data_IF_699235466243
#
_entry.id   IF_699235466243
#
_cell.length_a   1.000
_cell.length_b   1.000
_cell.length_c   1.000
_cell.angle_alpha   90.00
_cell.angle_beta   90.00
_cell.angle_gamma   90.00
#
_symmetry.space_group_name_H-M   'P 1'
#
loop_
_entity.id
_entity.type
_entity.pdbx_description
1 polymer ?
#
# COMPACT_ATOMS: atom_id res chain seq x y z
N UNK A 1 65.74 40.48 -25.05
CA UNK A 1 64.30 40.39 -23.92
C UNK A 1 63.18 39.41 -24.83
N UNK A 2 62.76 38.71 -24.16
CA UNK A 2 61.54 38.22 -24.26
C UNK A 2 60.39 39.11 -23.95
N UNK A 3 59.49 39.48 -24.70
CA UNK A 3 58.47 40.39 -24.47
C UNK A 3 57.16 39.64 -23.99
N UNK A 4 57.46 39.88 -22.64
CA UNK A 4 56.04 39.65 -21.94
C UNK A 4 54.88 40.12 -21.91
N UNK A 5 54.35 41.21 -22.64
CA UNK A 5 53.38 42.11 -23.06
C UNK A 5 52.38 41.01 -23.84
N UNK A 6 52.67 39.70 -24.24
CA UNK A 6 51.90 38.93 -24.71
C UNK A 6 51.33 37.74 -24.13
N UNK A 7 50.99 37.92 -22.31
CA UNK A 7 50.45 36.41 -21.96
C UNK A 7 49.25 36.89 -22.44
N UNK A 8 48.19 35.34 -22.55
CA UNK A 8 46.98 35.44 -22.69
C UNK A 8 46.55 34.27 -21.42
N UNK A 9 46.00 34.49 -20.96
CA UNK A 9 45.85 33.61 -19.82
C UNK A 9 43.87 33.80 -20.32
N UNK A 10 43.86 31.85 -19.98
CA UNK A 10 42.59 31.64 -20.09
C UNK A 10 42.44 30.74 -18.18
N UNK A 11 40.83 30.45 -18.32
CA UNK A 11 40.56 30.29 -16.77
C UNK A 11 39.32 29.34 -16.88
N UNK A 12 39.15 28.52 -16.56
CA UNK A 12 38.19 27.72 -16.40
C UNK A 12 37.62 27.52 -15.23
N UNK A 13 36.26 27.53 -14.37
CA UNK A 13 35.95 27.52 -12.99
C UNK A 13 35.82 25.74 -13.10
N UNK A 14 35.90 25.36 -11.85
CA UNK A 14 35.55 23.60 -11.99
C UNK A 14 34.61 23.77 -10.60
N UNK A 15 33.35 23.46 -10.67
CA UNK A 15 32.33 23.72 -9.56
C UNK A 15 32.01 21.92 -9.58
N UNK A 16 32.19 21.64 -7.92
CA UNK A 16 32.26 20.17 -7.52
C UNK A 16 31.02 20.44 -7.17
N UNK A 17 29.26 19.54 -7.53
CA UNK A 17 28.34 19.23 -6.88
C UNK A 17 28.21 17.68 -6.12
N UNK A 18 27.16 17.90 -4.80
CA UNK A 18 27.62 16.73 -4.10
C UNK A 18 26.78 15.73 -5.17
N UNK A 19 26.68 14.64 -4.99
CA UNK A 19 25.93 13.87 -5.63
C UNK A 19 24.71 13.73 -4.89
N UNK A 20 23.72 13.43 -5.90
CA UNK A 20 22.72 13.15 -4.52
C UNK A 20 22.37 11.92 -3.92
N UNK A 21 21.76 11.50 -2.68
CA UNK A 21 21.52 10.14 -2.24
C UNK A 21 20.16 9.98 -1.95
N UNK A 22 19.36 8.93 -2.94
CA UNK A 22 18.38 8.05 -2.98
C UNK A 22 18.21 7.88 -1.45
N UNK A 23 17.52 8.25 -0.57
CA UNK A 23 17.37 7.06 1.11
C UNK A 23 16.40 6.51 0.62
N UNK A 24 16.35 5.15 1.28
CA UNK A 24 15.54 4.24 1.06
C UNK A 24 13.93 4.74 1.32
N UNK A 25 12.99 4.69 0.09
CA UNK A 25 12.00 5.10 0.22
C UNK A 25 10.95 3.45 1.11
N UNK A 26 10.03 3.95 1.49
CA UNK A 26 9.24 3.29 2.28
C UNK A 26 7.95 2.44 1.53
N UNK A 27 8.01 1.14 1.38
CA UNK A 27 6.85 0.44 0.82
C UNK A 27 5.51 1.35 0.93
N UNK A 28 4.46 1.27 0.14
CA UNK A 28 2.79 1.87 0.63
C UNK A 28 2.02 0.97 0.54
N UNK A 29 1.01 0.71 1.42
CA UNK A 29 -0.05 -0.47 1.53
C UNK A 29 -1.48 0.21 1.39
N UNK A 30 -2.17 -0.15 0.78
CA UNK A 30 -3.85 0.05 0.57
C UNK A 30 -4.62 -0.68 0.68
N UNK A 31 -5.61 -0.21 1.32
CA UNK A 31 -6.99 -1.59 1.62
C UNK A 31 -7.72 -0.90 0.53
N UNK A 32 -8.46 -2.37 -0.15
CA UNK A 32 -9.81 -1.87 -0.37
C UNK A 32 -11.02 -1.47 0.11
N UNK A 33 -11.13 0.27 0.39
CA UNK A 33 -12.12 0.71 1.20
C UNK A 33 -13.62 1.10 0.29
N UNK A 34 -13.47 0.44 -1.58
CA UNK A 34 -14.27 1.37 -2.03
C UNK A 34 -14.48 2.13 -2.63
N UNK A 35 -13.51 3.37 -2.48
CA UNK A 35 -13.73 4.76 -2.72
C UNK A 35 -11.82 5.34 -3.19
N UNK A 36 -11.56 4.95 -3.64
CA UNK A 36 -10.06 5.07 -4.37
C UNK A 36 -8.96 3.90 -4.64
N UNK A 37 -9.74 2.93 -4.23
CA UNK A 37 -9.19 1.48 -4.71
C UNK A 37 -8.05 1.23 -5.52
N UNK A 38 -6.83 1.28 -5.24
CA UNK A 38 -5.72 1.28 -5.72
C UNK A 38 -4.97 2.33 -6.33
N UNK A 39 -5.46 3.55 -5.39
CA UNK A 39 -4.92 4.76 -6.38
C UNK A 39 -3.97 5.36 -4.79
N UNK A 40 -2.69 5.58 -4.93
CA UNK A 40 -1.13 5.46 -4.79
C UNK A 40 -0.90 7.13 -4.98
N UNK A 41 -0.74 7.92 -3.56
CA UNK A 41 -0.05 8.85 -3.45
C UNK A 41 2.14 8.73 -3.45
N UNK A 42 2.23 8.52 -4.21
CA UNK A 42 4.32 8.08 -4.14
C UNK A 42 4.29 9.30 -4.15
N UNK A 43 4.18 10.92 -3.84
CA UNK A 43 5.35 12.02 -3.14
C UNK A 43 5.26 11.70 -1.19
N UNK A 44 4.34 10.94 -1.09
CA UNK A 44 4.52 10.45 0.06
C UNK A 44 6.08 10.01 0.79
N UNK A 45 6.60 9.30 -0.62
CA UNK A 45 8.04 9.12 -0.14
C UNK A 45 9.16 10.19 -1.01
N UNK A 46 8.90 11.43 -1.13
CA UNK A 46 9.60 12.80 -1.37
C UNK A 46 10.47 13.06 -0.37
N UNK A 47 9.81 13.16 1.06
CA UNK A 47 10.46 13.77 2.21
C UNK A 47 11.48 12.75 2.36
N UNK A 48 11.48 10.95 2.15
CA UNK A 48 11.90 10.42 3.11
C UNK A 48 13.09 9.93 1.62
N UNK A 49 12.86 9.80 0.63
CA UNK A 49 13.79 10.13 -0.34
C UNK A 49 15.00 11.01 -0.38
N UNK A 50 14.42 11.99 -0.15
CA UNK A 50 14.92 13.54 -0.10
C UNK A 50 16.33 13.84 1.13
N UNK A 51 15.56 12.97 2.88
CA UNK A 51 16.18 12.72 3.52
C UNK A 51 16.57 14.54 4.32
N UNK A 52 18.10 14.73 4.51
CA UNK A 52 18.69 16.02 5.12
C UNK A 52 19.06 16.69 3.67
N UNK A 53 18.67 16.33 2.63
CA UNK A 53 19.30 16.78 1.49
C UNK A 53 18.29 18.10 1.54
N UNK A 54 18.83 19.47 0.85
CA UNK A 54 18.17 20.95 0.35
C UNK A 54 17.30 21.03 -0.74
N UNK A 55 15.90 20.40 -0.31
CA UNK A 55 14.41 20.42 -1.34
C UNK A 55 15.13 21.50 -3.15
N UNK A 56 15.85 22.46 -2.16
CA UNK A 56 16.09 23.32 -3.36
C UNK A 56 16.54 22.76 -4.69
N UNK A 57 17.58 22.08 -4.20
CA UNK A 57 18.69 21.36 -4.81
C UNK A 57 18.37 20.46 -5.97
N UNK A 58 17.66 19.62 -5.58
CA UNK A 58 17.20 18.19 -5.95
C UNK A 58 15.90 18.26 -6.55
N UNK A 59 15.05 17.49 -7.82
CA UNK A 59 14.39 16.81 -8.43
C UNK A 59 14.07 15.52 -7.72
N UNK A 60 12.57 15.04 -7.68
CA UNK A 60 12.25 13.81 -7.23
C UNK A 60 11.43 13.29 -8.34
N UNK A 61 11.51 12.17 -8.77
CA UNK A 61 10.90 11.76 -9.89
C UNK A 61 10.39 10.12 -9.99
N UNK A 62 9.27 9.56 -10.30
CA UNK A 62 8.75 8.48 -10.27
C UNK A 62 8.87 7.75 -11.82
N UNK A 63 9.33 6.71 -11.78
CA UNK A 63 9.04 5.76 -13.04
C UNK A 63 8.95 3.97 -12.96
N UNK A 64 8.02 3.64 -13.59
CA UNK A 64 7.40 2.02 -13.32
C UNK A 64 8.80 0.84 -14.07
N UNK A 65 9.97 1.49 -14.35
CA UNK A 65 11.38 0.81 -14.25
C UNK A 65 12.63 1.36 -13.77
N UNK A 66 13.29 0.56 -13.69
CA UNK A 66 14.61 0.86 -13.52
C UNK A 66 15.38 1.65 -14.42
N UNK A 67 15.33 0.87 -15.38
CA UNK A 67 15.59 1.42 -17.12
C UNK A 67 15.26 3.15 -17.06
N UNK A 68 14.20 3.41 -16.89
CA UNK A 68 13.53 5.10 -17.05
C UNK A 68 14.17 5.46 -15.70
N UNK A 69 14.13 5.69 -14.79
CA UNK A 69 14.61 5.97 -13.50
C UNK A 69 16.36 6.05 -13.63
N UNK A 70 17.01 5.49 -13.93
CA UNK A 70 17.90 5.66 -14.53
C UNK A 70 18.14 6.39 -15.53
N UNK A 71 18.04 6.45 -17.15
CA UNK A 71 17.66 7.01 -18.17
C UNK A 71 17.02 8.63 -17.60
N UNK A 72 16.41 8.71 -16.68
CA UNK A 72 15.44 10.04 -16.51
C UNK A 72 14.07 9.56 -17.83
N UNK A 73 13.84 9.13 -17.58
CA UNK A 73 13.10 9.18 -19.00
C UNK A 73 11.82 8.39 -18.92
N UNK A 74 10.68 8.58 -19.48
CA UNK A 74 9.18 8.06 -19.13
C UNK A 74 8.75 8.09 -17.58
N UNK A 75 8.84 9.82 -17.00
CA UNK A 75 8.12 9.91 -15.50
C UNK A 75 6.94 9.97 -15.22
N UNK A 76 6.27 9.12 -14.13
CA UNK A 76 4.90 9.26 -13.65
C UNK A 76 4.58 10.51 -13.56
N UNK A 77 3.60 10.70 -14.39
CA UNK A 77 2.77 12.31 -14.17
C UNK A 77 1.81 12.86 -13.88
N UNK A 78 1.26 11.70 -12.91
CA UNK A 78 0.46 12.03 -12.08
C UNK A 78 1.04 10.96 -10.77
N UNK A 79 2.27 11.25 -9.71
CA UNK A 79 2.28 10.33 -8.97
C UNK A 79 1.19 11.07 -7.60
N UNK A 80 0.69 11.61 -7.12
CA UNK A 80 -0.07 11.93 -6.84
C UNK A 80 -1.48 10.82 -6.54
N UNK A 81 -1.74 10.61 -7.66
CA UNK A 81 -2.82 9.65 -7.92
C UNK A 81 -2.82 8.66 -8.95
N UNK A 82 -1.80 7.71 -8.63
CA UNK A 82 -0.91 6.90 -9.30
C UNK A 82 -2.17 5.47 -9.33
N UNK A 83 -2.56 4.89 -9.96
CA UNK A 83 -3.54 3.91 -10.60
C UNK A 83 -2.37 2.60 -10.24
N UNK A 84 -2.47 1.92 -9.34
CA UNK A 84 -1.76 0.48 -9.40
C UNK A 84 -2.04 -0.46 -10.40
N UNK A 85 -1.51 -1.56 -11.43
CA UNK A 85 -1.95 -2.32 -12.14
C UNK A 85 -2.34 -3.96 -11.94
N UNK A 86 -1.96 -3.82 -10.69
CA UNK A 86 -2.37 -5.07 -9.61
C UNK A 86 -2.34 -4.75 -8.66
N UNK A 87 -2.23 -6.08 -7.88
CA UNK A 87 -1.98 -6.00 -6.40
C UNK A 87 -0.71 -5.60 -5.52
N UNK A 88 0.60 -6.18 -6.32
CA UNK A 88 1.71 -5.29 -6.05
C UNK A 88 2.45 -4.88 -7.45
N UNK A 89 2.86 -3.96 -6.91
CA UNK A 89 3.99 -3.05 -8.10
C UNK A 89 4.93 -2.54 -8.09
N UNK A 90 6.26 -2.69 -8.26
CA UNK A 90 7.31 -1.66 -8.07
C UNK A 90 7.73 -0.86 -8.77
N UNK A 91 7.85 0.65 -7.92
CA UNK A 91 7.67 1.96 -8.60
C UNK A 91 9.43 2.30 -8.07
N UNK A 92 10.11 2.92 -9.03
CA UNK A 92 11.58 3.10 -9.29
C UNK A 92 11.47 4.99 -9.05
N UNK A 93 12.74 5.26 -7.83
CA UNK A 93 12.23 6.85 -7.22
C UNK A 93 13.36 6.80 -7.90
N UNK A 94 13.99 8.50 -8.73
CA UNK A 94 15.00 9.17 -8.92
C UNK A 94 14.74 10.57 -8.24
N UNK A 95 16.51 10.52 -7.08
CA UNK A 95 16.43 11.90 -7.18
C UNK A 95 17.31 12.55 -8.42
N UNK A 96 17.43 13.66 -8.84
CA UNK A 96 18.48 14.32 -9.34
C UNK A 96 18.76 15.71 -9.73
N UNK A 97 19.96 16.16 -9.01
CA UNK A 97 20.04 17.92 -9.45
C UNK A 97 19.57 18.71 -10.20
N UNK A 98 19.62 19.83 -9.72
CA UNK A 98 18.50 20.55 -10.79
C UNK A 98 19.21 20.62 -12.67
N UNK A 99 20.27 19.77 -12.87
CA UNK A 99 20.81 19.95 -14.06
C UNK A 99 20.78 18.82 -14.84
N UNK A 100 20.42 17.80 -13.89
CA UNK A 100 20.22 16.25 -14.30
C UNK A 100 21.51 15.77 -14.72
N UNK A 101 22.50 16.24 -14.14
CA UNK A 101 23.78 15.49 -14.36
C UNK A 101 24.21 14.87 -13.86
N UNK A 102 23.95 14.88 -12.04
CA UNK A 102 23.96 13.72 -11.08
C UNK A 102 22.92 13.50 -10.77
N UNK A 103 22.59 12.03 -10.18
CA UNK A 103 21.90 11.37 -10.12
C UNK A 103 21.89 9.95 -8.92
N UNK A 104 20.57 9.72 -8.12
CA UNK A 104 20.66 8.37 -7.60
C UNK A 104 19.12 7.69 -8.24
N UNK A 105 19.14 6.55 -7.48
CA UNK A 105 18.09 5.75 -7.68
C UNK A 105 17.71 4.79 -6.45
N UNK A 106 16.39 4.53 -6.12
CA UNK A 106 15.86 3.34 -5.42
C UNK A 106 14.64 3.04 -5.95
N UNK A 107 14.11 1.85 -5.21
CA UNK A 107 12.99 1.88 -5.29
C UNK A 107 11.82 1.12 -4.29
N UNK A 108 10.58 1.30 -4.21
CA UNK A 108 9.99 0.64 -3.34
C UNK A 108 8.63 -0.37 -3.96
N UNK A 109 7.70 -0.61 -2.98
CA UNK A 109 6.61 -1.86 -3.16
C UNK A 109 5.20 -1.07 -3.16
N UNK A 110 4.08 -0.96 -4.28
CA UNK A 110 2.98 -0.88 -4.25
C UNK A 110 2.25 -2.00 -3.69
N UNK A 111 1.95 -1.91 -2.26
CA UNK A 111 0.73 -3.42 -2.15
C UNK A 111 -0.56 -2.44 -2.04
N UNK A 112 -1.76 -3.44 -2.56
CA UNK A 112 -2.97 -3.36 -2.51
C UNK A 112 -3.50 -4.62 -2.44
N UNK A 113 -4.39 -4.56 -0.86
CA UNK A 113 -5.02 -5.58 -0.60
C UNK A 113 -6.68 -5.40 -0.85
N UNK A 114 -7.33 -5.58 -2.01
CA UNK A 114 -8.46 -5.68 -1.70
C UNK A 114 -9.24 -6.83 -1.53
N UNK A 115 -9.78 -7.09 -0.36
CA UNK A 115 -9.80 -7.82 0.52
C UNK A 115 -11.83 -7.84 0.30
N UNK A 116 -12.70 -8.60 0.14
CA UNK A 116 -14.03 -8.46 0.53
C UNK A 116 -14.03 -9.77 1.47
N UNK A 117 -15.27 -9.31 2.32
CA UNK A 117 -16.40 -10.41 3.07
C UNK A 117 -18.00 -10.22 3.07
N UNK A 118 -18.30 -11.29 3.10
CA UNK A 118 -20.04 -11.25 2.45
C UNK A 118 -20.25 -12.59 3.25
N UNK A 119 -20.99 -12.64 4.90
CA UNK A 119 -21.78 -13.62 5.42
C UNK A 119 -23.05 -14.07 5.16
N UNK A 120 -23.70 -13.59 3.73
CA UNK A 120 -24.58 -13.43 2.98
C UNK A 120 -25.62 -12.87 3.91
N UNK A 121 -26.81 -13.61 3.06
CA UNK A 121 -28.32 -12.88 3.71
C UNK A 121 -28.38 -13.06 5.64
N UNK A 122 -29.69 -12.86 6.11
CA UNK A 122 -29.93 -12.66 7.53
C UNK A 122 -30.45 -14.25 7.81
N UNK A 123 -30.55 -14.63 8.48
CA UNK A 123 -30.64 -16.15 8.55
C UNK A 123 -32.26 -16.66 10.04
N UNK A 124 -33.44 -16.72 9.26
CA UNK A 124 -34.72 -16.97 10.00
C UNK A 124 -34.50 -18.62 9.71
N UNK A 125 -34.67 -19.04 10.83
CA UNK A 125 -34.80 -20.44 11.04
C UNK A 125 -36.08 -21.08 12.19
N UNK A 126 -36.39 -22.04 11.87
CA UNK A 126 -37.63 -22.81 13.20
C UNK A 126 -36.49 -24.15 12.91
N UNK A 127 -35.37 -24.48 13.12
CA UNK A 127 -34.68 -25.69 13.59
C UNK A 127 -34.05 -25.44 14.86
N UNK A 128 -34.19 -26.69 14.97
CA UNK A 128 -33.18 -26.62 16.84
C UNK A 128 -31.79 -27.21 16.71
N UNK A 129 -31.21 -27.38 15.06
CA UNK A 129 -29.96 -27.63 14.76
C UNK A 129 -28.97 -26.25 14.36
N UNK A 130 -27.58 -26.44 14.99
CA UNK A 130 -26.80 -25.93 14.99
C UNK A 130 -26.38 -25.31 13.33
N UNK A 131 -26.39 -24.07 13.02
CA UNK A 131 -26.00 -23.78 11.49
C UNK A 131 -24.64 -22.93 11.37
N UNK A 132 -24.25 -23.36 10.44
CA UNK A 132 -22.67 -22.64 9.98
C UNK A 132 -22.91 -21.54 9.22
N UNK A 133 -22.28 -20.20 9.89
CA UNK A 133 -22.09 -19.17 8.93
C UNK A 133 -20.74 -19.37 8.50
N UNK A 134 -20.43 -19.01 7.02
CA UNK A 134 -19.42 -18.61 6.02
C UNK A 134 -19.16 -17.87 5.56
N UNK A 135 -17.98 -17.04 5.72
CA UNK A 135 -17.24 -15.85 5.18
C UNK A 135 -16.82 -15.83 3.95
N UNK A 136 -17.33 -15.54 3.29
CA UNK A 136 -17.01 -15.90 1.76
C UNK A 136 -15.69 -14.43 1.72
N UNK A 137 -14.53 -14.50 1.19
CA UNK A 137 -13.60 -13.54 0.65
C UNK A 137 -13.34 -13.42 -0.76
N UNK A 138 -14.00 -13.94 -1.56
CA UNK A 138 -13.72 -14.43 -2.77
C UNK A 138 -12.92 -15.15 -3.25
N UNK A 139 -12.35 -15.83 -2.41
CA UNK A 139 -11.26 -16.85 -2.24
C UNK A 139 -9.82 -16.31 -2.28
N UNK A 140 -9.79 -15.70 -1.31
CA UNK A 140 -8.59 -14.42 -0.64
C UNK A 140 -8.38 -15.42 0.61
N UNK A 141 -6.70 -15.94 0.27
CA UNK A 141 -6.08 -16.95 1.45
C UNK A 141 -5.10 -15.75 2.09
N UNK A 142 -4.60 -16.78 3.34
CA UNK A 142 -3.75 -15.98 3.95
C UNK A 142 -4.32 -14.98 5.26
N UNK A 143 -5.57 -14.88 5.16
CA UNK A 143 -6.39 -13.56 6.08
C UNK A 143 -6.61 -14.38 7.29
N UNK A 144 -6.87 -13.42 8.12
CA UNK A 144 -6.79 -13.36 9.69
C UNK A 144 -8.77 -13.74 9.93
N UNK A 145 -9.14 -14.28 10.43
CA UNK A 145 -10.95 -13.79 10.79
C UNK A 145 -10.76 -14.12 12.32
N UNK A 146 -11.75 -12.57 12.47
CA UNK A 146 -12.22 -12.68 14.50
C UNK A 146 -13.65 -13.06 13.87
N UNK A 147 -14.56 -14.06 14.79
CA UNK A 147 -15.80 -13.60 15.13
C UNK A 147 -16.29 -13.28 16.50
N UNK A 148 -17.07 -12.38 16.11
CA UNK A 148 -17.97 -11.77 17.04
C UNK A 148 -19.43 -12.39 16.71
N UNK A 149 -20.37 -11.98 18.50
CA UNK A 149 -21.30 -12.36 18.82
C UNK A 149 -21.95 -11.61 19.70
N UNK A 150 -22.57 -10.66 19.30
CA UNK A 150 -22.98 -9.45 19.46
C UNK A 150 -21.97 -8.61 19.86
N UNK A 151 -21.21 -7.91 19.65
CA UNK A 151 -20.09 -7.57 19.31
C UNK A 151 -18.89 -7.92 20.10
N UNK A 152 -19.48 -9.30 21.30
CA UNK A 152 -18.58 -9.66 22.19
C UNK A 152 -17.45 -11.01 20.74
N UNK A 153 -15.99 -10.98 21.11
CA UNK A 153 -15.32 -11.71 20.78
C UNK A 153 -15.52 -13.30 21.02
N UNK A 154 -15.29 -14.02 19.93
CA UNK A 154 -15.56 -15.64 20.11
C UNK A 154 -14.51 -16.33 20.20
N UNK A 155 -13.38 -15.92 20.21
CA UNK A 155 -11.81 -16.25 20.06
C UNK A 155 -10.83 -15.41 19.98
N UNK A 156 -9.42 -16.09 20.02
CA UNK A 156 -8.52 -15.20 19.14
C UNK A 156 -9.14 -15.56 17.33
N UNK A 157 -8.19 -14.63 16.64
CA UNK A 157 -8.52 -14.48 15.24
C UNK A 157 -7.69 -15.72 14.80
N UNK A 158 -8.06 -16.14 13.51
CA UNK A 158 -7.35 -17.72 13.08
C UNK A 158 -7.04 -17.41 12.05
N UNK A 159 -5.85 -18.01 11.32
CA UNK A 159 -5.70 -17.97 9.76
C UNK A 159 -6.76 -18.64 9.03
N UNK A 160 -7.26 -18.41 8.02
CA UNK A 160 -8.26 -19.32 6.69
C UNK A 160 -9.29 -20.13 7.99
N UNK A 161 -9.58 -19.51 9.01
CA UNK A 161 -11.17 -19.87 9.53
C UNK A 161 -12.09 -19.04 8.90
N UNK A 162 -12.31 -19.35 8.00
CA UNK A 162 -13.72 -19.27 7.28
C UNK A 162 -15.12 -19.07 7.94
N UNK A 163 -15.33 -20.18 8.64
CA UNK A 163 -16.61 -20.57 9.41
C UNK A 163 -17.03 -20.29 10.73
N UNK A 164 -17.81 -20.05 11.04
CA UNK A 164 -17.86 -20.55 12.56
C UNK A 164 -19.72 -20.77 12.92
N UNK A 165 -19.42 -21.70 13.58
CA UNK A 165 -20.63 -22.24 14.09
C UNK A 165 -21.47 -21.58 15.27
N UNK A 166 -23.03 -21.50 14.66
CA UNK A 166 -23.44 -20.35 16.04
C UNK A 166 -24.54 -21.94 16.16
N UNK A 167 -24.48 -22.24 17.50
CA UNK A 167 -25.01 -23.04 18.62
C UNK A 167 -26.12 -22.54 19.11
N UNK A 168 -27.41 -23.35 18.21
CA UNK A 168 -28.70 -23.53 18.71
C UNK A 168 -29.23 -23.04 20.13
N UNK A 169 -29.87 -22.33 21.05
CA UNK A 169 -30.94 -21.03 19.98
C UNK A 169 -30.54 -19.66 20.06
N UNK A 170 -29.48 -19.77 19.92
CA UNK A 170 -28.53 -18.20 20.21
C UNK A 170 -29.06 -17.47 18.80
N UNK A 171 -29.93 -16.99 19.07
CA UNK A 171 -30.33 -15.47 18.45
C UNK A 171 -29.85 -14.33 18.60
N UNK A 172 -29.14 -13.42 17.48
CA UNK A 172 -28.49 -12.37 17.76
C UNK A 172 -27.25 -12.13 15.91
N UNK A 173 -26.86 -11.11 16.65
CA UNK A 173 -25.82 -10.52 15.43
C UNK A 173 -24.60 -11.15 15.37
N UNK A 174 -24.38 -11.89 14.56
CA UNK A 174 -23.00 -12.48 14.13
C UNK A 174 -22.15 -11.28 13.22
N UNK A 175 -21.11 -11.33 13.73
CA UNK A 175 -19.89 -10.36 12.50
C UNK A 175 -19.06 -11.14 12.52
N UNK A 176 -17.87 -10.72 11.69
CA UNK A 176 -16.52 -11.14 11.08
C UNK A 176 -15.99 -10.03 11.15
N UNK A 177 -14.31 -9.95 11.34
CA UNK A 177 -13.69 -9.23 10.60
C UNK A 177 -12.89 -9.94 10.12
N UNK A 178 -12.10 -9.15 9.35
CA UNK A 178 -10.78 -10.23 8.49
C UNK A 178 -10.23 -9.12 7.75
N UNK A 179 -8.59 -9.63 8.09
CA UNK A 179 -7.78 -8.70 7.73
C UNK A 179 -6.59 -9.23 7.75
N UNK A 180 -5.77 -8.44 6.61
CA UNK A 180 -3.69 -9.27 6.35
C UNK A 180 -3.27 -9.16 7.30
N UNK A 181 -1.93 -10.40 7.55
CA UNK A 181 -1.01 -9.91 8.53
C UNK A 181 0.18 -9.06 7.85
N UNK A 182 0.00 -8.20 7.18
CA UNK A 182 1.43 -7.55 6.75
C UNK A 182 0.77 -6.11 6.77
N UNK A 183 -0.59 -5.54 6.74
CA UNK A 183 -0.98 -4.60 7.63
C UNK A 183 -2.65 -4.76 8.25
N UNK A 184 -2.60 -4.84 9.48
CA UNK A 184 -3.38 -4.90 10.37
C UNK A 184 -4.29 -3.64 10.33
N UNK A 185 -3.86 -2.36 9.57
CA UNK A 185 -5.32 -1.83 9.72
C UNK A 185 -6.31 -1.75 8.43
N UNK A 186 -5.87 -2.88 7.45
CA UNK A 186 -6.57 -3.61 6.66
C UNK A 186 -7.71 -4.11 7.20
N UNK A 187 -8.86 -3.99 7.86
CA UNK A 187 -9.71 -4.85 8.34
C UNK A 187 -11.17 -4.81 7.43
N UNK A 188 -12.06 -5.44 6.82
CA UNK A 188 -13.16 -5.57 6.89
C UNK A 188 -14.10 -5.81 7.34
N UNK A 189 -15.14 -5.72 7.47
CA UNK A 189 -16.31 -5.98 8.22
C UNK A 189 -17.21 -6.57 7.61
N UNK A 190 -18.01 -7.82 8.26
CA UNK A 190 -19.52 -7.93 7.69
C UNK A 190 -19.85 -8.76 9.04
N UNK A 191 -21.72 -8.83 8.56
CA UNK A 191 -22.47 -9.07 9.51
C UNK A 191 -24.03 -9.35 9.31
N UNK A 192 -24.36 -10.24 10.04
CA UNK A 192 -25.78 -11.19 9.60
C UNK A 192 -26.32 -11.35 10.91
N UNK A 193 -28.07 -11.09 10.85
CA UNK A 193 -28.19 -11.03 11.89
C UNK A 193 -29.07 -12.88 11.72
N UNK A 194 -29.32 -13.57 13.22
CA UNK A 194 -29.20 -15.15 13.26
C UNK A 194 -30.77 -14.80 14.42
N UNK A 195 -31.66 -15.68 13.55
CA UNK A 195 -32.92 -15.52 14.36
C UNK A 195 -33.75 -17.17 14.52
N UNK A 196 -33.56 -17.83 15.50
CA UNK A 196 -34.18 -18.78 15.73
C UNK A 196 -35.56 -18.72 16.26
N UNK A 197 -36.61 -19.18 15.76
CA UNK A 197 -38.03 -18.95 15.91
C UNK A 197 -38.37 -19.94 17.11
N UNK A 198 -39.46 -19.96 18.30
CA UNK A 198 -39.99 -21.05 18.65
C UNK A 198 -41.12 -21.57 17.69
N UNK A 199 -41.11 -22.49 18.13
CA UNK A 199 -41.90 -23.96 17.67
C UNK A 199 -43.22 -23.95 18.09
#
# INVERSE_FOLDING_TARGET
SLDTSCIVIDSVEVLYKDQPIANAPVDLFQCDDGVNAGIFDLTINDVVVLGAQDPTDYVISYHNSAADATGGAAPILNPTTYLITGTVEEIFVRIEDSTGTCFATDSFFLNFFPISVDLGLDQDTCTTDDITLTADTAGAVGLFYQWFFNGVSQGPSTIDDTTFTVTAPNSGTYSVEVFNSLDTSCIVIDSVEVLYKDQ
#
